data_IF_098738535506
#
_entry.id   IF_098738535506
#
_cell.length_a   1.000
_cell.length_b   1.000
_cell.length_c   1.000
_cell.angle_alpha   90.00
_cell.angle_beta   90.00
_cell.angle_gamma   90.00
#
_symmetry.space_group_name_H-M   'P 1'
#
loop_
_entity.id
_entity.type
_entity.pdbx_description
1 polymer ?
#
# COMPACT_ATOMS: atom_id res chain seq x y z
N UNK A 1 -12.09 -50.84 26.54
CA UNK A 1 -10.85 -50.39 25.31
C UNK A 1 -11.47 -49.41 24.75
N UNK A 2 -10.31 -48.32 24.68
CA UNK A 2 -10.56 -46.72 24.08
C UNK A 2 -9.67 -46.91 23.25
N UNK A 3 -10.42 -46.31 22.16
CA UNK A 3 -9.88 -46.12 20.80
C UNK A 3 -9.47 -44.54 20.84
N UNK A 4 -8.06 -44.04 20.92
CA UNK A 4 -7.59 -43.21 20.63
C UNK A 4 -7.42 -42.75 19.36
N UNK A 5 -8.29 -41.95 18.73
CA UNK A 5 -7.67 -41.08 17.31
C UNK A 5 -6.63 -40.10 17.37
N UNK A 6 -5.31 -40.44 17.44
CA UNK A 6 -4.41 -39.65 16.83
C UNK A 6 -4.02 -38.80 15.76
N UNK A 7 -4.77 -38.01 15.46
CA UNK A 7 -4.76 -37.00 13.76
C UNK A 7 -3.52 -36.46 13.96
N UNK A 8 -2.85 -37.29 13.20
CA UNK A 8 -1.47 -36.44 12.89
C UNK A 8 -1.87 -35.47 11.76
N UNK A 9 -1.59 -34.14 12.03
CA UNK A 9 -1.58 -33.00 11.23
C UNK A 9 0.11 -32.47 11.03
N UNK A 10 0.93 -32.65 10.04
CA UNK A 10 2.21 -32.21 10.05
C UNK A 10 1.98 -30.84 9.63
N UNK A 11 2.38 -30.13 11.01
CA UNK A 11 3.16 -28.70 10.67
C UNK A 11 4.60 -28.83 10.19
N UNK A 12 4.76 -28.71 9.19
CA UNK A 12 6.05 -28.80 8.55
C UNK A 12 7.11 -27.36 9.09
N UNK A 13 8.72 -28.24 9.25
CA UNK A 13 9.38 -27.42 9.33
C UNK A 13 9.80 -25.97 9.12
N UNK A 14 9.93 -25.37 10.51
CA UNK A 14 10.67 -24.98 11.28
C UNK A 14 12.00 -23.89 9.81
N UNK A 15 12.60 -23.06 9.62
CA UNK A 15 14.11 -22.59 9.49
C UNK A 15 13.84 -22.04 7.89
N UNK A 16 13.54 -20.69 7.46
CA UNK A 16 14.14 -19.76 6.90
C UNK A 16 14.53 -18.91 7.47
N UNK A 17 15.85 -18.38 7.54
CA UNK A 17 16.36 -17.55 9.15
C UNK A 17 16.40 -15.98 8.59
N UNK A 18 16.50 -15.68 9.99
CA UNK A 18 16.65 -14.09 10.11
C UNK A 18 16.07 -12.95 10.07
N UNK A 19 15.68 -13.16 11.59
CA UNK A 19 15.88 -12.01 12.40
C UNK A 19 14.47 -11.05 11.98
N UNK A 20 12.98 -11.01 12.82
CA UNK A 20 12.25 -9.64 12.96
C UNK A 20 11.07 -10.44 13.64
N UNK A 21 10.94 -10.39 15.17
CA UNK A 21 10.04 -10.38 16.32
C UNK A 21 9.57 -9.22 16.40
N UNK A 22 8.19 -9.09 15.49
CA UNK A 22 7.51 -7.73 15.71
C UNK A 22 5.86 -8.55 15.83
N UNK A 23 5.39 -7.85 17.09
CA UNK A 23 4.05 -8.97 17.89
C UNK A 23 2.64 -8.72 16.69
N UNK A 24 2.68 -9.66 16.52
CA UNK A 24 1.01 -10.27 15.89
C UNK A 24 0.15 -9.44 17.13
N UNK A 25 -0.40 -8.05 16.97
CA UNK A 25 -1.42 -7.72 18.09
C UNK A 25 -2.56 -8.68 18.40
N UNK A 26 -2.89 -9.69 19.18
CA UNK A 26 -3.85 -10.56 18.64
C UNK A 26 -5.17 -9.46 19.70
N UNK A 27 -5.93 -9.55 18.10
CA UNK A 27 -7.18 -8.78 18.33
C UNK A 27 -8.66 -9.69 18.39
N UNK A 28 -8.94 -10.82 19.20
CA UNK A 28 -10.11 -10.97 19.70
C UNK A 28 -9.71 -12.62 18.90
N UNK A 29 -9.92 -13.53 19.78
CA UNK A 29 -10.36 -14.93 18.95
C UNK A 29 -11.94 -14.44 18.56
N UNK A 30 -12.36 -16.01 17.80
CA UNK A 30 -13.87 -15.70 17.28
C UNK A 30 -14.02 -15.38 16.16
N UNK A 31 -13.55 -16.10 14.80
CA UNK A 31 -13.55 -16.69 13.34
C UNK A 31 -12.48 -15.61 12.62
N UNK A 32 -11.65 -16.12 12.69
CA UNK A 32 -10.46 -16.55 11.27
C UNK A 32 -10.19 -15.34 10.26
N UNK A 33 -10.65 -14.44 10.41
CA UNK A 33 -10.28 -13.75 9.67
C UNK A 33 -9.43 -12.62 9.62
N UNK A 34 -7.67 -12.04 9.47
CA UNK A 34 -6.99 -11.32 9.74
C UNK A 34 -7.90 -9.34 9.43
N UNK A 35 -7.36 -8.62 10.43
CA UNK A 35 -8.56 -7.54 10.35
C UNK A 35 -7.38 -6.10 10.75
N UNK A 36 -7.51 -5.29 9.77
CA UNK A 36 -6.50 -4.20 9.46
C UNK A 36 -7.27 -2.95 10.21
N UNK A 37 -6.79 -2.08 10.78
CA UNK A 37 -7.52 -0.88 11.33
C UNK A 37 -7.00 0.25 10.47
N UNK A 38 -6.25 0.11 9.10
CA UNK A 38 -5.85 1.03 8.06
C UNK A 38 -4.98 0.42 6.83
N UNK A 39 -4.81 1.09 5.80
CA UNK A 39 -3.73 1.33 4.59
C UNK A 39 -2.36 0.41 5.34
N UNK A 40 -2.02 1.20 6.14
CA UNK A 40 -0.81 1.17 6.96
C UNK A 40 -0.49 -0.10 7.63
N UNK A 41 -1.67 -0.05 8.31
CA UNK A 41 -1.75 -1.64 9.10
C UNK A 41 -1.64 -2.97 8.11
N UNK A 42 -2.30 -2.96 7.05
CA UNK A 42 -2.28 -3.87 5.91
C UNK A 42 -0.91 -3.91 5.30
N UNK A 43 -0.90 -3.09 4.92
CA UNK A 43 0.88 -2.81 4.42
C UNK A 43 1.94 -3.82 5.57
N UNK A 44 2.17 -3.14 6.71
CA UNK A 44 2.77 -3.54 7.83
C UNK A 44 2.73 -5.02 7.90
N UNK A 45 1.39 -5.85 7.67
CA UNK A 45 1.17 -7.05 7.94
C UNK A 45 1.18 -8.03 6.62
N UNK A 46 1.00 -7.71 5.39
CA UNK A 46 1.28 -8.04 4.34
C UNK A 46 1.97 -8.23 3.41
N UNK A 47 2.48 -6.71 3.18
CA UNK A 47 3.64 -6.32 1.82
C UNK A 47 4.96 -5.76 2.61
N UNK A 48 5.15 -5.48 3.86
CA UNK A 48 6.32 -4.70 4.73
C UNK A 48 7.55 -5.92 3.88
N UNK A 49 7.32 -7.15 3.43
CA UNK A 49 8.85 -7.70 3.52
C UNK A 49 8.92 -8.21 2.38
N UNK A 50 8.11 -7.13 0.60
CA UNK A 50 8.61 -7.34 -0.51
C UNK A 50 8.01 -6.06 -0.83
N UNK A 51 7.53 -4.98 0.02
CA UNK A 51 7.43 -3.64 -0.82
C UNK A 51 8.06 -2.47 0.33
N UNK A 52 8.21 -1.92 -0.19
CA UNK A 52 9.20 -0.45 0.56
C UNK A 52 7.76 0.95 0.75
N UNK A 53 6.97 1.72 1.51
CA UNK A 53 6.49 2.51 1.40
C UNK A 53 7.53 4.01 0.85
N UNK A 54 7.00 4.41 0.02
CA UNK A 54 8.10 5.44 -0.83
C UNK A 54 7.26 6.78 -0.60
N UNK A 55 6.27 7.30 0.08
CA UNK A 55 5.39 8.04 0.33
C UNK A 55 5.72 9.17 0.86
N UNK A 56 6.76 9.08 1.53
CA UNK A 56 7.21 10.11 2.02
C UNK A 56 9.02 10.48 2.31
N UNK A 57 9.39 10.05 0.89
CA UNK A 57 10.58 9.43 0.90
C UNK A 57 11.01 10.61 -0.38
N UNK A 58 12.46 10.83 -0.71
CA UNK A 58 12.94 11.10 -1.96
C UNK A 58 12.77 10.05 -2.94
N UNK A 59 12.54 8.90 -2.29
CA UNK A 59 12.42 7.88 -3.28
C UNK A 59 11.13 7.94 -4.27
N UNK A 60 10.26 8.46 -3.80
CA UNK A 60 9.01 8.89 -4.46
C UNK A 60 8.98 9.74 -5.50
N UNK A 61 10.43 10.87 -5.51
CA UNK A 61 10.55 11.21 -6.70
C UNK A 61 11.29 10.64 -7.91
N UNK A 62 12.09 9.70 -7.75
CA UNK A 62 13.11 9.14 -8.81
C UNK A 62 12.04 7.90 -8.97
N UNK A 63 11.38 7.00 -8.15
CA UNK A 63 10.21 5.90 -8.54
C UNK A 63 9.13 6.89 -9.73
N UNK A 64 9.03 7.95 -9.56
CA UNK A 64 8.34 8.28 -10.51
C UNK A 64 8.81 8.86 -11.66
N UNK A 65 10.15 9.06 -11.62
CA UNK A 65 10.95 9.35 -12.99
C UNK A 65 11.11 7.98 -13.72
N UNK A 66 11.09 7.22 -12.69
CA UNK A 66 11.87 5.82 -13.21
C UNK A 66 10.15 5.11 -14.50
N UNK A 67 9.02 5.48 -13.48
CA UNK A 67 8.18 4.77 -14.01
C UNK A 67 7.19 5.51 -14.65
N UNK A 68 7.68 6.84 -15.31
CA UNK A 68 6.77 8.00 -16.31
C UNK A 68 7.63 7.64 -16.90
N UNK A 69 8.96 7.06 -17.28
CA UNK A 69 9.63 6.56 -18.87
C UNK A 69 9.89 5.16 -19.14
N UNK A 70 9.19 4.30 -18.23
CA UNK A 70 9.22 3.14 -18.37
C UNK A 70 8.13 2.37 -18.88
N UNK A 71 8.45 0.74 -18.96
CA UNK A 71 7.13 -0.01 -19.54
C UNK A 71 5.89 0.42 -19.15
N UNK A 72 5.68 0.60 -17.98
CA UNK A 72 4.37 0.59 -17.32
C UNK A 72 3.95 2.06 -16.98
N UNK A 73 4.68 3.35 -17.77
CA UNK A 73 4.34 3.99 -18.07
C UNK A 73 2.80 4.79 -18.13
N UNK A 74 2.06 4.08 -18.63
CA UNK A 74 0.67 4.21 -19.02
C UNK A 74 -0.25 4.71 -17.90
N UNK A 75 0.14 3.04 -17.15
CA UNK A 75 -0.33 2.51 -16.28
C UNK A 75 -0.45 3.66 -15.19
N UNK A 76 0.90 3.77 -15.17
CA UNK A 76 1.53 4.36 -14.04
C UNK A 76 0.86 6.36 -13.65
N UNK A 77 0.63 6.74 -15.29
CA UNK A 77 0.23 8.03 -15.47
C UNK A 77 -1.09 8.11 -14.95
N UNK A 78 -2.12 6.92 -14.74
CA UNK A 78 -3.62 6.70 -15.02
C UNK A 78 -3.78 6.50 -13.29
N UNK A 79 -2.79 6.08 -12.52
CA UNK A 79 -3.27 5.92 -11.04
C UNK A 79 -2.77 7.48 -10.68
N UNK A 80 -1.89 7.68 -11.29
CA UNK A 80 -0.86 8.94 -10.77
C UNK A 80 -2.48 10.21 -11.06
N UNK A 81 -3.15 10.19 -11.95
CA UNK A 81 -4.59 11.04 -12.46
C UNK A 81 -5.60 10.83 -11.45
N UNK A 82 -5.62 9.33 -11.45
CA UNK A 82 -7.01 9.87 -10.24
C UNK A 82 -6.17 9.94 -8.38
N UNK A 83 -4.80 10.46 -8.20
CA UNK A 83 -4.41 10.73 -7.22
C UNK A 83 -4.32 12.66 -7.25
N UNK A 84 -4.52 12.94 -8.41
CA UNK A 84 -3.65 14.38 -8.52
C UNK A 84 -5.45 14.89 -8.50
N UNK A 85 -6.46 14.27 -8.93
CA UNK A 85 -7.85 14.45 -8.60
C UNK A 85 -8.44 14.55 -7.25
N UNK A 86 -7.75 13.89 -6.28
CA UNK A 86 -8.57 14.06 -5.37
C UNK A 86 -8.20 14.86 -4.71
N UNK A 87 -9.75 15.54 -3.84
CA UNK A 87 -9.31 16.81 -2.83
C UNK A 87 -8.42 16.87 -1.60
N UNK A 88 -6.97 16.69 -1.90
CA UNK A 88 -5.65 16.89 -0.88
C UNK A 88 -5.51 18.44 -0.58
N UNK A 89 -5.25 18.73 0.54
CA UNK A 89 -4.24 19.87 0.40
C UNK A 89 -3.37 20.21 0.23
N UNK A 90 -2.96 21.57 -0.82
CA UNK A 90 -1.78 21.78 -1.58
C UNK A 90 -2.38 22.40 -2.82
N UNK A 91 -1.13 22.54 -3.57
CA UNK A 91 -1.41 23.09 -4.79
C UNK A 91 -2.17 22.09 -6.08
N UNK A 92 -3.26 23.23 -6.94
CA UNK A 92 -3.40 22.24 -7.68
C UNK A 92 -2.64 21.69 -8.79
N UNK A 93 -2.71 20.52 -9.01
CA UNK A 93 -2.34 19.84 -10.05
C UNK A 93 -3.34 19.46 -11.04
N UNK A 94 -2.90 19.57 -12.51
CA UNK A 94 -3.59 19.14 -13.53
C UNK A 94 -3.38 18.05 -14.08
N UNK A 95 -3.96 17.07 -15.35
CA UNK A 95 -3.71 15.86 -15.69
C UNK A 95 -2.40 16.55 -16.62
N UNK A 96 -2.42 18.07 -17.05
CA UNK A 96 -1.26 17.83 -18.55
C UNK A 96 -0.21 18.26 -17.64
N UNK A 97 0.02 18.65 -16.38
CA UNK A 97 1.02 18.15 -15.39
C UNK A 97 2.04 17.02 -15.10
N UNK A 98 1.03 15.99 -14.81
CA UNK A 98 1.20 14.65 -14.78
C UNK A 98 1.58 13.91 -16.23
N UNK A 99 1.11 14.61 -17.59
CA UNK A 99 1.62 14.38 -19.15
C UNK A 99 2.75 14.77 -19.14
N UNK A 100 3.07 16.16 -18.50
CA UNK A 100 4.64 16.68 -19.11
C UNK A 100 5.46 16.19 -17.95
N UNK A 101 5.26 15.93 -16.88
CA UNK A 101 6.01 15.15 -15.94
C UNK A 101 7.49 14.08 -16.04
N UNK A 102 7.25 13.74 -17.29
CA UNK A 102 8.28 12.60 -17.66
C UNK A 102 9.52 13.77 -18.67
N UNK A 103 9.14 14.93 -18.78
CA UNK A 103 10.04 15.88 -19.47
C UNK A 103 10.73 17.22 -18.63
N UNK A 104 9.37 17.47 -18.11
CA UNK A 104 9.49 19.39 -17.34
C UNK A 104 9.71 18.60 -15.60
N UNK A 105 11.00 18.65 -14.85
CA UNK A 105 11.01 18.48 -13.60
C UNK A 105 10.09 19.61 -12.69
N UNK A 106 9.36 20.90 -13.38
CA UNK A 106 8.65 21.74 -12.62
C UNK A 106 7.17 21.19 -12.09
N UNK A 107 7.05 20.00 -13.47
CA UNK A 107 5.52 19.64 -13.76
C UNK A 107 5.80 18.46 -12.23
N UNK A 108 7.14 17.74 -12.70
CA UNK A 108 7.23 16.84 -12.26
C UNK A 108 7.52 17.03 -10.19
N UNK A 109 7.45 18.03 -9.97
CA UNK A 109 7.63 18.59 -8.86
C UNK A 109 6.36 18.67 -8.18
N UNK A 110 5.54 19.72 -9.01
CA UNK A 110 3.93 19.42 -8.23
C UNK A 110 3.67 18.37 -8.31
N UNK A 111 3.78 17.74 -9.37
CA UNK A 111 2.69 16.37 -9.08
C UNK A 111 3.13 15.32 -8.09
N UNK A 112 4.51 15.43 -7.51
CA UNK A 112 5.29 14.33 -7.01
C UNK A 112 4.70 15.46 -5.46
N UNK A 113 4.71 16.54 -5.17
CA UNK A 113 4.01 17.32 -3.78
C UNK A 113 2.96 17.15 -3.54
N UNK A 114 2.07 16.81 -4.55
CA UNK A 114 0.34 16.20 -4.25
C UNK A 114 0.43 15.09 -3.96
N UNK A 115 1.46 13.86 -4.96
CA UNK A 115 1.29 12.70 -4.73
C UNK A 115 2.33 12.14 -3.01
N UNK A 116 3.03 12.87 -2.88
CA UNK A 116 3.27 12.72 -1.20
C UNK A 116 2.28 13.05 -0.55
N UNK A 117 1.47 13.89 -0.26
CA UNK A 117 0.50 14.93 0.72
C UNK A 117 -0.46 13.58 0.53
N UNK A 118 -1.07 12.95 -0.87
CA UNK A 118 -1.93 11.82 -1.14
C UNK A 118 -1.43 11.05 0.21
N UNK A 119 -0.55 10.42 -0.30
CA UNK A 119 -0.19 9.08 0.11
C UNK A 119 -0.03 9.29 1.47
N UNK A 120 0.48 10.06 2.59
CA UNK A 120 0.65 10.88 3.48
C UNK A 120 -0.86 10.50 4.77
N UNK A 121 -1.39 10.95 3.66
CA UNK A 121 -3.13 11.25 4.53
C UNK A 121 -3.65 9.89 4.08
N UNK A 122 -3.59 9.17 3.06
CA UNK A 122 -4.06 7.83 2.64
C UNK A 122 -3.52 6.72 3.23
N UNK A 123 -2.56 6.60 3.89
CA UNK A 123 -1.77 5.42 4.61
C UNK A 123 -2.41 5.22 5.96
N UNK A 124 -3.20 6.60 6.40
CA UNK A 124 -3.91 6.90 7.83
C UNK A 124 -5.80 5.84 7.44
N UNK A 125 -5.95 6.19 6.29
CA UNK A 125 -7.24 5.78 6.22
C UNK A 125 -7.94 4.78 6.82
N UNK A 126 -9.36 4.71 7.49
CA UNK A 126 -9.72 3.69 8.36
C UNK A 126 -11.27 3.46 7.37
N UNK A 127 -12.00 2.59 7.38
CA UNK A 127 -13.46 2.15 7.80
C UNK A 127 -13.75 3.44 8.44
N UNK A 128 -14.73 4.30 8.00
CA UNK A 128 -16.14 5.26 8.78
C UNK A 128 -16.33 4.22 10.10
N UNK A 129 -16.43 5.26 11.15
CA UNK A 129 -16.98 3.90 12.56
C UNK A 129 -18.23 3.84 12.37
N UNK A 130 -19.80 4.15 11.70
CA UNK A 130 -20.56 3.81 11.29
C UNK A 130 -20.94 2.30 11.09
N UNK A 131 -19.38 1.53 10.43
CA UNK A 131 -19.20 0.31 9.88
C UNK A 131 -19.56 -0.78 11.02
N UNK A 132 -18.33 -0.55 12.40
CA UNK A 132 -18.07 -1.26 13.60
C UNK A 132 -17.29 -2.93 12.51
N UNK A 133 -16.68 -2.11 11.62
CA UNK A 133 -15.99 -3.57 10.50
C UNK A 133 -14.52 -2.92 10.50
N UNK A 134 -13.34 -3.80 10.96
CA UNK A 134 -12.21 -3.20 10.65
C UNK A 134 -12.15 -4.09 9.14
N UNK A 135 -10.82 -3.04 8.86
CA UNK A 135 -10.75 -3.80 7.14
C UNK A 135 -10.51 -5.74 7.26
N UNK A 136 -10.80 -5.84 6.14
CA UNK A 136 -10.42 -7.42 5.56
C UNK A 136 -9.45 -7.35 4.75
N UNK A 137 -8.61 -8.52 4.27
CA UNK A 137 -8.09 -8.05 2.68
C UNK A 137 -8.92 -7.53 1.32
N UNK A 138 -10.23 -8.21 1.33
CA UNK A 138 -10.72 -8.21 0.57
C UNK A 138 -11.51 -6.67 0.30
N UNK A 139 -12.01 -6.19 1.15
CA UNK A 139 -11.93 -4.68 1.39
C UNK A 139 -11.04 -3.58 0.91
N UNK A 140 -9.42 -4.69 1.75
CA UNK A 140 -8.79 -3.57 1.36
C UNK A 140 -8.31 -3.44 0.02
N UNK A 141 -8.67 -4.75 -0.80
CA UNK A 141 -8.12 -4.73 -1.99
C UNK A 141 -9.23 -4.12 -2.96
N UNK A 142 -10.51 -4.14 -2.72
CA UNK A 142 -11.40 -3.33 -3.05
C UNK A 142 -11.82 -2.04 -3.20
N UNK A 143 -10.88 -1.27 -2.07
CA UNK A 143 -11.35 0.27 -1.99
C UNK A 143 -10.71 0.78 -3.00
N UNK A 144 -11.51 2.18 -3.38
CA UNK A 144 -10.94 3.04 -4.34
C UNK A 144 -9.16 3.54 -4.39
N UNK A 145 -9.07 3.46 -3.64
CA UNK A 145 -7.78 4.10 -3.45
C UNK A 145 -6.80 2.89 -3.10
N UNK A 146 -6.71 2.32 -3.16
CA UNK A 146 -5.82 1.16 -2.88
C UNK A 146 -5.14 1.10 -3.98
N UNK A 147 -5.54 0.72 -5.79
CA UNK A 147 -4.69 0.41 -6.28
C UNK A 147 -3.87 1.81 -6.95
N UNK A 148 -4.18 2.78 -6.24
CA UNK A 148 -3.50 4.21 -6.54
C UNK A 148 -2.05 4.38 -5.42
N UNK A 149 -2.59 3.99 -4.11
CA UNK A 149 -1.85 3.90 -3.22
C UNK A 149 -0.69 2.29 -3.45
N UNK A 150 -1.12 1.79 -3.53
CA UNK A 150 0.26 0.49 -4.25
C UNK A 150 0.81 0.86 -5.49
N UNK A 151 0.43 1.53 -6.34
CA UNK A 151 0.82 1.59 -7.66
C UNK A 151 2.36 3.02 -7.31
N UNK A 152 1.26 3.98 -6.34
CA UNK A 152 2.39 5.36 -7.02
C UNK A 152 3.05 5.08 -5.41
N UNK A 153 2.72 4.87 -4.05
CA UNK A 153 3.09 4.58 -2.79
C UNK A 153 3.65 3.79 -2.20
N UNK A 154 3.87 2.68 -2.96
CA UNK A 154 4.50 1.47 -2.34
C UNK A 154 5.40 0.97 -3.15
N UNK A 155 6.64 0.71 -3.26
CA UNK A 155 7.70 -0.10 -4.57
C UNK A 155 7.94 -1.49 -4.07
N UNK A 156 8.06 -2.39 -4.80
CA UNK A 156 8.62 -3.73 -4.73
C UNK A 156 10.33 -3.38 -4.44
N UNK A 157 10.39 -4.11 -3.37
CA UNK A 157 11.73 -4.32 -2.61
C UNK A 157 12.64 -5.06 -3.85
N UNK A 158 13.56 -4.65 -4.47
CA UNK A 158 14.44 -5.99 -5.07
C UNK A 158 14.74 -6.91 -4.72
N UNK A 159 14.47 -8.26 -5.56
CA UNK A 159 14.74 -9.92 -5.08
C UNK A 159 16.18 -10.27 -5.10
#
# INVERSE_FOLDING_TARGET
>A
MSTQAIGAAAAGTLVIGGGGTLAAYAAGAFNGESTYDSFQAYFDAKLSETYTYTGNHSDLKNKMKVNLTGSDKETYKSELKKIISKEVVGESVLDTDVDGAESDDTKLGKVYGKAKTWCEATKAVKLTPTQNKKWNEANVQSHEDWAPFMTVCLEKKPS
#
